data_IF_540390192891
#
_entry.id   IF_540390192891
#
_cell.length_a   1.000
_cell.length_b   1.000
_cell.length_c   1.000
_cell.angle_alpha   90.00
_cell.angle_beta   90.00
_cell.angle_gamma   90.00
#
_symmetry.space_group_name_H-M   'P 1'
#
loop_
_entity.id
_entity.type
_entity.pdbx_description
1 polymer ?
#
# COMPACT_ATOMS: atom_id res chain seq x y z
N UNK A 1 -35.04 -14.15 -2.41
CA UNK A 1 -33.50 -14.32 -3.75
C UNK A 1 -32.49 -13.89 -2.30
N UNK A 2 -31.21 -14.60 -2.92
CA UNK A 2 -29.77 -13.88 -2.28
C UNK A 2 -29.12 -13.48 -3.38
N UNK A 3 -28.27 -12.10 -3.02
CA UNK A 3 -27.31 -11.78 -3.96
C UNK A 3 -26.01 -11.67 -3.22
N UNK A 4 -25.07 -12.15 -3.72
CA UNK A 4 -23.37 -12.12 -2.94
C UNK A 4 -22.78 -11.36 -3.83
N UNK A 5 -22.51 -10.32 -3.72
CA UNK A 5 -21.06 -9.78 -4.19
C UNK A 5 -19.90 -9.50 -3.43
N UNK A 6 -18.87 -10.61 -4.64
CA UNK A 6 -17.40 -10.60 -4.19
C UNK A 6 -16.62 -9.33 -5.37
N UNK A 7 -15.61 -9.19 -4.59
CA UNK A 7 -13.96 -8.56 -5.30
C UNK A 7 -13.29 -8.98 -5.41
N UNK A 8 -12.53 -9.32 -6.41
CA UNK A 8 -10.88 -9.75 -6.79
C UNK A 8 -10.45 -8.88 -7.00
N UNK A 9 -8.93 -9.06 -6.27
CA UNK A 9 -7.51 -8.17 -6.80
C UNK A 9 -6.55 -8.77 -7.06
N UNK A 10 -6.40 -8.20 -8.19
CA UNK A 10 -5.53 -8.63 -9.45
C UNK A 10 -4.27 -8.03 -9.19
N UNK A 11 -2.86 -8.27 -8.63
CA UNK A 11 -1.66 -8.24 -8.90
C UNK A 11 -0.94 -8.36 -10.70
N UNK A 12 -0.37 -6.87 -11.10
CA UNK A 12 -0.20 -7.60 -11.63
C UNK A 12 0.52 -8.31 -13.30
N UNK A 13 1.32 -9.24 -12.06
CA UNK A 13 2.75 -9.96 -12.54
C UNK A 13 2.96 -11.33 -11.69
N UNK A 14 1.76 -11.73 -10.67
CA UNK A 14 1.57 -12.94 -9.96
C UNK A 14 -0.27 -13.45 -9.99
N UNK A 15 0.62 -14.90 -10.48
CA UNK A 15 -0.96 -15.52 -10.24
C UNK A 15 -0.92 -16.01 -9.05
N UNK A 16 -0.35 -15.82 -7.79
CA UNK A 16 -0.65 -15.77 -6.22
C UNK A 16 -2.09 -15.18 -5.90
N UNK A 17 -3.05 -15.10 -5.96
CA UNK A 17 -3.98 -14.84 -5.40
C UNK A 17 -3.70 -14.86 -3.61
N UNK A 18 -3.61 -13.38 -3.48
CA UNK A 18 -3.29 -13.33 -2.00
C UNK A 18 -4.93 -13.11 -1.43
N UNK A 19 -5.50 -14.07 -0.66
CA UNK A 19 -6.88 -13.62 -0.30
C UNK A 19 -7.62 -12.28 0.14
N UNK A 20 -7.87 -12.00 -0.61
CA UNK A 20 -8.55 -10.43 -1.01
C UNK A 20 -9.79 -10.95 -1.63
N UNK A 21 -10.32 -12.48 -2.00
CA UNK A 21 -11.91 -12.68 -2.67
C UNK A 21 -12.57 -13.02 -1.35
N UNK A 22 -12.58 -11.52 -0.93
CA UNK A 22 -13.79 -11.17 0.66
C UNK A 22 -14.98 -11.30 -0.30
N UNK A 23 -15.87 -12.11 0.39
CA UNK A 23 -17.67 -11.39 0.29
C UNK A 23 -17.83 -10.03 0.57
N UNK A 24 -17.64 -8.96 0.04
CA UNK A 24 -18.25 -7.49 -0.11
C UNK A 24 -19.69 -7.59 0.77
N UNK A 25 -20.55 -8.21 0.02
CA UNK A 25 -22.32 -7.65 0.51
C UNK A 25 -22.61 -9.73 0.22
N UNK A 26 -23.67 -9.45 1.28
CA UNK A 26 -24.64 -10.27 1.15
C UNK A 26 -25.98 -10.25 1.44
N UNK A 27 -27.02 -9.84 0.39
CA UNK A 27 -28.25 -9.69 0.23
C UNK A 27 -29.35 -10.68 -0.02
N UNK A 28 -30.33 -10.34 1.20
CA UNK A 28 -31.26 -11.04 0.95
C UNK A 28 -32.86 -10.53 1.09
N UNK A 29 -33.48 -10.96 -0.06
CA UNK A 29 -35.00 -10.09 -0.05
C UNK A 29 -35.66 -11.44 0.03
N UNK A 30 -36.70 -11.65 1.01
CA UNK A 30 -38.14 -12.52 0.64
C UNK A 30 -38.69 -11.81 -0.23
N UNK A 31 -39.20 -12.63 -0.84
CA UNK A 31 -40.36 -12.18 -2.09
C UNK A 31 -39.99 -11.32 -3.18
N UNK A 32 -41.04 -11.54 -4.36
CA UNK A 32 -40.60 -10.82 -5.21
C UNK A 32 -41.15 -9.13 -4.93
N UNK A 33 -41.24 -8.38 -4.02
CA UNK A 33 -41.70 -6.97 -3.90
C UNK A 33 -41.11 -6.03 -4.50
N UNK A 34 -42.07 -5.22 -5.21
CA UNK A 34 -40.93 -4.28 -5.96
C UNK A 34 -40.72 -3.13 -5.21
N UNK A 35 -41.24 -3.06 -3.73
CA UNK A 35 -40.59 -2.18 -2.62
C UNK A 35 -39.57 -2.55 -2.48
N UNK A 36 -38.62 -3.42 -2.96
CA UNK A 36 -37.38 -3.68 -2.30
C UNK A 36 -36.24 -3.74 -3.08
N UNK A 37 -36.86 -2.92 -4.79
CA UNK A 37 -36.21 -2.89 -5.98
C UNK A 37 -35.14 -1.97 -5.85
N UNK A 38 -34.03 -3.11 -5.96
CA UNK A 38 -32.27 -2.62 -6.08
C UNK A 38 -31.85 -2.52 -4.86
N UNK A 39 -30.39 -1.92 -4.87
CA UNK A 39 -29.97 -1.64 -3.37
C UNK A 39 -30.97 -0.39 -2.42
N UNK A 40 -31.21 -0.47 -1.60
CA UNK A 40 -31.21 0.31 -0.53
C UNK A 40 -30.14 1.62 -0.62
N UNK A 41 -30.37 2.99 -0.23
CA UNK A 41 -29.26 3.89 -0.22
C UNK A 41 -28.46 3.02 1.26
N UNK A 42 -29.05 2.37 2.58
CA UNK A 42 -28.06 2.16 3.37
C UNK A 42 -27.19 0.65 3.00
N UNK A 43 -27.53 0.17 2.44
CA UNK A 43 -26.90 -1.19 1.62
C UNK A 43 -25.77 -0.95 0.81
N UNK A 44 -26.23 0.02 -0.26
CA UNK A 44 -25.40 1.09 -1.19
C UNK A 44 -23.86 2.06 -0.82
N UNK A 45 -24.28 2.04 -0.05
CA UNK A 45 -23.03 3.06 0.97
C UNK A 45 -22.40 2.05 2.07
N UNK A 46 -23.28 0.98 2.64
CA UNK A 46 -22.19 -0.31 3.44
C UNK A 46 -21.46 -0.70 2.06
N UNK A 47 -21.96 -1.51 1.21
CA UNK A 47 -20.99 -2.20 0.11
C UNK A 47 -19.92 -1.14 -0.26
N UNK A 48 -19.87 0.28 -0.68
CA UNK A 48 -18.85 1.28 -1.42
C UNK A 48 -18.24 1.32 -0.15
N UNK A 49 -18.78 1.73 1.29
CA UNK A 49 -17.41 1.51 2.35
C UNK A 49 -16.81 0.55 2.47
N UNK A 50 -17.14 -0.72 2.52
CA UNK A 50 -16.27 -2.23 2.18
C UNK A 50 -15.25 -1.94 0.82
N UNK A 51 -15.94 -1.40 -0.23
CA UNK A 51 -14.67 -1.47 -1.39
C UNK A 51 -13.61 -0.56 -0.96
N UNK A 52 -14.17 0.80 -0.50
CA UNK A 52 -13.26 1.76 -0.66
C UNK A 52 -12.35 1.01 0.71
N UNK A 53 -12.61 -0.25 1.83
CA UNK A 53 -11.38 -0.16 3.04
C UNK A 53 -10.43 -1.07 2.07
N UNK A 54 -11.48 -2.07 1.36
CA UNK A 54 -10.91 -3.05 0.89
C UNK A 54 -9.31 -2.28 -0.25
N UNK A 55 -9.93 -1.39 -1.42
CA UNK A 55 -9.32 -0.65 -2.25
C UNK A 55 -7.81 -0.15 -1.35
N UNK A 56 -8.74 0.88 -0.50
CA UNK A 56 -7.20 1.75 0.04
C UNK A 56 -6.13 0.87 1.14
N UNK A 57 -6.70 -0.29 1.86
CA UNK A 57 -5.63 -1.37 2.69
C UNK A 57 -4.83 -1.68 1.45
N UNK A 58 -5.31 -2.03 0.34
CA UNK A 58 -4.15 -2.74 -0.63
C UNK A 58 -3.09 -1.71 -1.03
N UNK A 59 -3.80 -0.60 -1.86
CA UNK A 59 -2.92 0.45 -1.53
C UNK A 59 -1.62 0.97 -0.88
N UNK A 60 -2.14 0.95 0.28
CA UNK A 60 -1.18 1.53 1.67
C UNK A 60 0.04 0.21 1.09
N UNK A 61 -0.80 -0.88 1.40
CA UNK A 61 0.22 -2.19 1.28
C UNK A 61 1.13 -2.11 0.27
N UNK A 62 1.02 -1.70 -1.17
CA UNK A 62 1.51 -2.10 -1.90
C UNK A 62 2.58 -0.71 -1.62
N UNK A 63 2.37 0.74 -1.32
CA UNK A 63 2.63 1.73 -1.41
C UNK A 63 3.98 1.89 -0.18
N UNK A 64 3.58 1.55 1.30
CA UNK A 64 4.66 1.50 2.15
C UNK A 64 5.60 0.60 2.04
N UNK A 65 6.34 -0.11 1.30
CA UNK A 65 7.52 -0.87 1.29
C UNK A 65 8.42 0.25 1.10
N UNK A 66 7.76 1.39 -0.61
CA UNK A 66 8.82 1.91 -1.38
C UNK A 66 9.75 3.00 0.04
N UNK A 67 8.62 3.13 0.87
CA UNK A 67 8.71 4.27 2.16
C UNK A 67 9.41 3.83 3.56
N UNK A 68 10.01 2.60 3.40
CA UNK A 68 10.83 2.14 4.10
C UNK A 68 12.13 2.07 3.97
N UNK A 69 12.99 3.21 2.77
CA UNK A 69 14.32 3.20 2.55
C UNK A 69 14.60 4.84 3.16
N UNK A 70 15.68 5.18 3.61
CA UNK A 70 15.94 6.40 3.28
C UNK A 70 16.30 6.93 1.49
N UNK A 71 15.30 8.11 1.44
CA UNK A 71 15.21 8.81 -0.19
C UNK A 71 16.04 9.69 -0.43
N UNK A 72 17.59 9.57 0.40
CA UNK A 72 18.75 10.52 0.21
C UNK A 72 20.00 9.64 0.32
N UNK A 73 19.70 8.46 0.59
CA UNK A 73 21.38 7.12 0.68
C UNK A 73 21.18 5.91 0.68
N UNK A 74 19.18 5.49 0.73
CA UNK A 74 18.71 4.65 0.22
C UNK A 74 18.90 3.29 1.51
N UNK A 75 19.49 3.62 2.23
CA UNK A 75 19.74 2.81 3.98
C UNK A 75 18.47 2.83 4.17
N UNK A 76 17.40 1.07 4.84
CA UNK A 76 16.68 0.54 5.19
C UNK A 76 16.75 1.52 6.67
N UNK A 77 15.23 1.93 6.99
CA UNK A 77 14.87 2.73 7.91
C UNK A 77 14.29 1.43 9.26
N UNK A 78 15.14 1.79 10.49
CA UNK A 78 14.69 1.57 11.55
C UNK A 78 12.97 2.01 12.12
N UNK A 79 12.13 0.18 12.60
CA UNK A 79 11.20 0.63 12.83
C UNK A 79 11.17 0.66 14.23
N UNK A 80 10.36 1.67 14.52
CA UNK A 80 9.90 1.81 15.98
C UNK A 80 8.57 1.16 16.84
N UNK A 81 7.63 1.35 16.08
CA UNK A 81 6.16 0.81 16.13
C UNK A 81 5.24 0.85 15.13
N UNK A 82 4.65 0.38 15.25
CA UNK A 82 3.23 0.75 14.21
C UNK A 82 2.07 0.82 15.07
N UNK A 83 1.24 2.12 14.45
CA UNK A 83 0.10 2.60 14.58
C UNK A 83 -1.03 2.90 13.49
N UNK A 84 -2.00 2.78 13.96
CA UNK A 84 -3.27 2.50 13.54
C UNK A 84 -3.83 4.03 13.02
N UNK A 85 -3.95 4.62 11.63
CA UNK A 85 -4.36 5.68 10.85
C UNK A 85 -5.53 5.70 10.81
N UNK A 86 -7.16 6.66 11.15
CA UNK A 86 -7.65 6.93 10.37
C UNK A 86 -8.27 7.87 8.90
N UNK A 87 -8.70 7.30 8.10
CA UNK A 87 -8.82 8.13 6.57
C UNK A 87 -10.16 8.36 6.46
N UNK A 88 -10.99 9.54 6.29
CA UNK A 88 -11.86 10.08 6.02
C UNK A 88 -12.61 9.83 4.67
N UNK A 89 -13.23 8.46 4.11
CA UNK A 89 -13.78 9.02 2.52
C UNK A 89 -15.70 9.41 2.81
N UNK A 90 -16.08 9.43 1.31
CA UNK A 90 -16.88 10.04 1.70
C UNK A 90 -18.26 8.96 2.28
N UNK A 91 -17.69 7.62 1.56
CA UNK A 91 -18.35 6.33 2.04
C UNK A 91 -18.14 5.72 3.94
N UNK A 92 -17.27 6.34 4.03
CA UNK A 92 -16.80 5.85 5.95
C UNK A 92 -15.59 6.41 6.34
N UNK A 93 -14.88 5.56 7.52
CA UNK A 93 -13.99 5.77 8.11
C UNK A 93 -13.33 4.39 7.55
N UNK A 94 -12.19 4.91 6.83
CA UNK A 94 -10.88 3.61 6.76
C UNK A 94 -9.75 3.11 7.95
N UNK A 95 -9.46 2.42 8.49
CA UNK A 95 -8.54 2.34 9.39
C UNK A 95 -7.36 2.26 8.78
N UNK A 96 -6.26 2.56 8.55
CA UNK A 96 -4.98 1.82 7.96
C UNK A 96 -3.92 1.85 9.03
N UNK A 97 -3.14 0.55 8.74
CA UNK A 97 -2.15 0.71 9.78
C UNK A 97 -0.62 1.20 9.34
N UNK A 98 -0.12 2.10 9.46
CA UNK A 98 1.22 2.48 8.96
C UNK A 98 2.51 2.53 10.77
N UNK A 99 3.86 2.43 9.86
CA UNK A 99 4.80 2.12 10.95
C UNK A 99 5.13 2.97 11.22
N UNK A 100 5.84 3.45 11.80
CA UNK A 100 6.66 4.45 12.44
C UNK A 100 8.13 4.35 12.59
N UNK A 101 8.82 4.93 11.52
CA UNK A 101 10.42 4.71 11.40
C UNK A 101 10.92 6.02 11.67
N UNK A 102 12.12 5.62 12.33
CA UNK A 102 13.06 6.70 12.31
C UNK A 102 13.89 6.89 11.53
N UNK A 103 14.13 8.32 11.39
CA UNK A 103 14.90 8.69 10.29
C UNK A 103 16.17 8.41 10.21
N UNK A 104 17.04 8.54 9.03
CA UNK A 104 18.32 7.84 8.61
C UNK A 104 19.16 9.06 9.38
N UNK A 105 20.19 8.34 9.60
CA UNK A 105 21.46 9.07 10.30
C UNK A 105 21.72 9.48 9.83
N UNK A 106 21.87 9.31 8.30
CA UNK A 106 22.55 10.60 7.05
C UNK A 106 21.63 11.96 6.96
N UNK A 107 20.14 11.99 7.97
CA UNK A 107 19.50 13.24 8.18
C UNK A 107 19.88 13.96 9.14
N UNK A 108 20.73 13.05 9.92
CA UNK A 108 21.16 13.84 11.54
C UNK A 108 21.98 15.01 11.21
N UNK A 109 21.78 16.13 11.67
CA UNK A 109 22.66 17.66 11.56
C UNK A 109 22.82 17.84 12.93
N UNK A 110 23.84 18.33 13.44
CA UNK A 110 24.45 18.82 14.63
C UNK A 110 23.61 19.45 15.46
N UNK A 111 22.48 19.92 15.02
CA UNK A 111 21.19 20.73 15.37
C UNK A 111 20.16 20.15 15.72
N UNK A 112 19.78 18.95 14.63
CA UNK A 112 18.78 17.79 14.67
C UNK A 112 18.82 16.49 15.04
N UNK A 113 18.61 16.41 16.55
CA UNK A 113 18.30 14.57 16.58
C UNK A 113 17.47 13.71 15.63
N UNK A 114 17.68 12.44 15.60
CA UNK A 114 16.79 11.77 15.10
C UNK A 114 14.97 11.94 14.95
N UNK A 115 14.18 11.72 14.46
CA UNK A 115 12.96 11.57 14.37
C UNK A 115 12.21 10.72 13.93
N UNK A 116 10.91 10.22 14.56
CA UNK A 116 10.06 9.49 14.23
C UNK A 116 9.71 9.92 12.86
N UNK A 117 9.15 9.82 11.61
CA UNK A 117 8.42 9.77 10.60
C UNK A 117 7.97 8.54 10.21
N UNK A 118 6.69 9.38 10.51
CA UNK A 118 5.14 8.13 9.71
C UNK A 118 4.69 8.55 8.47
N UNK A 119 4.95 7.12 7.64
CA UNK A 119 4.92 7.67 5.86
C UNK A 119 3.35 7.90 6.10
N UNK A 120 2.72 7.45 6.39
CA UNK A 120 1.30 8.07 6.23
C UNK A 120 0.65 8.99 6.36
N UNK A 121 0.70 9.18 7.38
CA UNK A 121 0.48 11.08 7.70
C UNK A 121 1.20 11.89 7.08
N UNK A 122 2.20 11.75 6.93
CA UNK A 122 3.22 12.67 6.31
C UNK A 122 2.68 12.81 4.56
N UNK A 123 2.76 11.24 3.83
CA UNK A 123 1.64 11.61 2.81
C UNK A 123 0.27 11.81 2.68
N UNK A 124 -0.32 11.66 3.51
CA UNK A 124 -2.38 12.41 3.58
C UNK A 124 -2.39 13.09 4.57
N UNK A 125 -1.77 14.16 4.55
CA UNK A 125 -1.72 15.38 5.59
C UNK A 125 -2.83 15.72 5.78
N UNK A 126 -4.32 15.57 5.22
CA UNK A 126 -5.36 16.11 5.42
C UNK A 126 -6.35 14.41 6.14
N UNK A 127 -5.26 13.43 5.91
CA UNK A 127 -6.14 11.95 6.11
C UNK A 127 -8.04 12.06 5.61
N UNK A 128 -8.09 12.54 4.53
CA UNK A 128 -9.32 12.59 3.56
C UNK A 128 -8.65 12.18 2.60
N UNK A 129 -9.27 11.19 2.21
CA UNK A 129 -9.56 11.28 0.17
C UNK A 129 -10.00 12.44 -0.58
N UNK A 130 -9.24 12.26 -1.81
CA UNK A 130 -9.40 13.46 -2.70
C UNK A 130 -10.85 13.53 -2.68
N UNK A 131 -11.43 12.96 -2.56
CA UNK A 131 -12.99 12.88 -3.11
C UNK A 131 -13.85 13.57 -2.39
N UNK A 132 -13.05 13.87 -0.69
CA UNK A 132 -13.93 15.23 0.53
C UNK A 132 -13.03 15.96 0.56
N UNK A 133 -11.76 15.95 0.23
CA UNK A 133 -10.74 17.16 0.30
C UNK A 133 -10.94 18.07 -1.02
N UNK A 134 -11.53 18.20 -2.28
CA UNK A 134 -11.50 18.91 -3.09
C UNK A 134 -10.15 19.34 -3.87
N UNK A 135 -9.13 18.52 -3.42
CA UNK A 135 -7.93 18.70 -4.32
C UNK A 135 -7.38 17.35 -4.27
N UNK A 136 -7.20 17.50 -5.93
CA UNK A 136 -6.73 16.54 -6.69
C UNK A 136 -5.30 16.74 -6.90
N UNK A 137 -4.29 16.19 -5.50
CA UNK A 137 -2.87 15.55 -5.66
C UNK A 137 -2.53 14.33 -4.93
N UNK A 138 -2.85 13.35 -5.94
CA UNK A 138 -2.44 11.95 -5.61
C UNK A 138 -0.97 11.75 -5.79
N UNK A 139 0.02 11.94 -5.38
CA UNK A 139 1.25 11.91 -5.79
C UNK A 139 1.11 10.25 -6.14
N UNK A 140 1.33 10.04 -7.68
CA UNK A 140 1.25 9.26 -8.02
C UNK A 140 2.47 8.03 -7.72
N UNK A 141 2.20 6.99 -7.63
CA UNK A 141 3.30 5.76 -7.40
C UNK A 141 4.05 5.54 -8.37
N UNK A 142 5.13 6.48 -8.59
CA UNK A 142 6.25 5.88 -9.50
C UNK A 142 6.73 4.63 -9.21
N UNK A 143 6.02 3.31 -10.15
CA UNK A 143 7.14 2.09 -10.06
C UNK A 143 8.31 2.34 -10.17
N UNK A 144 9.57 1.48 -8.89
CA UNK A 144 10.15 1.13 -9.07
C UNK A 144 10.33 -0.03 -9.53
N UNK A 145 11.15 0.35 -10.94
CA UNK A 145 12.05 -0.78 -11.95
C UNK A 145 13.12 -1.76 -11.04
N UNK A 146 13.11 -2.50 -10.22
CA UNK A 146 14.19 -3.47 -9.44
C UNK A 146 15.33 -3.71 -10.51
N UNK A 147 16.04 -2.53 -10.37
CA UNK A 147 17.41 -2.61 -11.28
C UNK A 147 18.38 -3.93 -10.12
N UNK A 148 18.45 -4.90 -10.53
CA UNK A 148 19.50 -6.06 -9.52
C UNK A 148 20.73 -5.21 -10.06
N UNK A 149 21.59 -4.98 -9.31
CA UNK A 149 22.83 -4.84 -9.17
C UNK A 149 23.63 -6.26 -8.29
N UNK A 150 23.94 -6.99 -9.29
CA UNK A 150 24.89 -7.88 -9.39
C UNK A 150 26.22 -8.01 -8.96
N UNK A 151 26.66 -7.75 -7.59
CA UNK A 151 27.86 -7.57 -7.57
C UNK A 151 28.76 -8.80 -7.51
N UNK A 152 29.64 -9.39 -8.57
CA UNK A 152 31.08 -9.37 -8.94
C UNK A 152 31.26 -10.50 -7.61
N UNK A 153 32.23 -11.87 -8.47
CA UNK A 153 32.88 -12.16 -8.44
C UNK A 153 33.86 -12.72 -9.70
N UNK A 154 34.72 -11.97 -10.24
CA UNK A 154 35.90 -11.54 -11.15
C UNK A 154 36.93 -12.46 -10.30
N UNK A 155 37.63 -13.46 -10.26
CA UNK A 155 38.67 -14.00 -10.34
C UNK A 155 39.20 -14.57 -11.46
N UNK A 156 40.51 -13.72 -11.77
CA UNK A 156 41.67 -13.28 -12.86
C UNK A 156 42.39 -14.61 -12.99
N UNK A 157 42.52 -15.49 -13.76
CA UNK A 157 43.31 -16.34 -14.07
C UNK A 157 43.87 -16.16 -15.35
N UNK A 158 45.17 -15.32 -14.93
CA UNK A 158 46.41 -15.10 -15.85
C UNK A 158 47.28 -16.24 -16.05
N UNK A 159 47.85 -17.29 -16.60
CA UNK A 159 48.98 -18.23 -17.05
C UNK A 159 49.00 -18.43 -18.29
N UNK A 160 49.69 -17.64 -18.94
CA UNK A 160 50.21 -18.70 -20.59
C UNK A 160 51.49 -18.29 -20.10
N UNK A 161 52.92 -18.84 -20.82
CA UNK A 161 52.86 -19.96 -21.70
C UNK A 161 54.17 -20.52 -21.59
N UNK A 162 54.40 -21.56 -22.51
CA UNK A 162 55.71 -22.51 -23.10
C UNK A 162 55.82 -23.54 -21.97
N UNK A 163 56.87 -24.04 -21.91
CA UNK A 163 57.64 -24.42 -23.28
C UNK A 163 57.85 -26.71 -23.28
N UNK A 164 58.11 -26.96 -24.41
CA UNK A 164 58.62 -27.71 -24.40
C UNK A 164 59.06 -29.49 -23.61
N UNK A 165 58.31 -30.49 -23.70
CA UNK A 165 59.29 -32.12 -24.31
C UNK A 165 58.86 -32.89 -24.55
#
# INVERSE_FOLDING_TARGET
MRLIIEARLVDGDSDTVEEGDGVLAVIERSDCSLAELGLTLAEGRSLLAKVQAELISKQVQWWLPSQTCCQKCGAALSHKDSRSTVLRTVYGKVTVKSPRLWSCACQEKAQTPQRVVHPLSRALIRRITPEVGGSFALQTCRGHAQGSAAAGQGHLVERHPGSDS
#
